data_IF_059519606454
#
_entry.id   IF_059519606454
#
_cell.length_a   1.000
_cell.length_b   1.000
_cell.length_c   1.000
_cell.angle_alpha   90.00
_cell.angle_beta   90.00
_cell.angle_gamma   90.00
#
_symmetry.space_group_name_H-M   'P 1'
#
loop_
_entity.id
_entity.type
_entity.pdbx_description
1 polymer ?
#
# COMPACT_ATOMS: atom_id res chain seq x y z
N UNK A 1 -2.88 -10.07 -5.33
CA UNK A 1 -1.85 -8.74 -4.93
C UNK A 1 -2.06 -7.98 -5.43
N UNK A 2 -1.22 -6.84 -4.43
CA UNK A 2 -1.24 -5.83 -4.58
C UNK A 2 0.39 -5.58 -4.56
N UNK A 3 0.95 -4.96 -5.54
CA UNK A 3 1.74 -4.06 -5.59
C UNK A 3 2.37 -2.79 -5.44
N UNK A 4 3.19 -1.94 -4.78
CA UNK A 4 3.12 -0.52 -4.49
C UNK A 4 4.46 0.26 -4.49
N UNK A 5 4.88 0.91 -6.00
CA UNK A 5 6.31 0.88 -5.78
C UNK A 5 6.36 2.62 -5.09
N UNK A 6 7.97 2.72 -4.72
CA UNK A 6 7.92 3.82 -3.86
C UNK A 6 9.15 3.94 -4.03
N UNK A 7 9.39 5.35 -4.57
CA UNK A 7 10.78 5.98 -4.61
C UNK A 7 11.09 7.33 -4.00
N UNK A 8 12.54 7.28 -3.27
CA UNK A 8 12.64 8.68 -2.14
C UNK A 8 13.73 9.24 -2.89
N UNK A 9 13.89 10.57 -3.15
CA UNK A 9 14.97 11.28 -3.64
C UNK A 9 14.87 12.32 -2.77
N UNK A 10 16.44 12.35 -2.32
CA UNK A 10 16.76 13.80 -1.59
C UNK A 10 17.19 15.13 -2.72
N UNK A 11 16.59 15.93 -2.40
CA UNK A 11 16.88 16.88 -3.34
C UNK A 11 17.82 17.35 -3.51
N UNK A 12 18.44 17.43 -2.78
CA UNK A 12 19.80 18.18 -2.59
C UNK A 12 21.14 17.91 -3.71
N UNK A 13 20.75 15.94 -3.29
CA UNK A 13 22.32 15.36 -4.25
C UNK A 13 21.76 14.59 -4.69
N UNK A 14 20.33 14.12 -5.06
CA UNK A 14 19.51 13.42 -5.84
C UNK A 14 19.47 11.42 -5.19
N UNK A 15 20.44 11.61 -4.38
CA UNK A 15 20.64 10.14 -3.88
C UNK A 15 19.06 9.63 -3.93
N UNK A 16 18.83 8.49 -4.11
CA UNK A 16 17.33 8.01 -3.70
C UNK A 16 16.72 6.70 -3.79
N UNK A 17 16.35 5.93 -2.91
CA UNK A 17 15.79 4.49 -2.48
C UNK A 17 14.92 4.29 -3.30
N UNK A 18 14.54 3.49 -3.85
CA UNK A 18 13.70 2.82 -5.04
C UNK A 18 13.28 1.51 -4.39
N UNK A 19 11.92 0.82 -3.93
CA UNK A 19 11.40 -0.34 -3.99
C UNK A 19 9.97 -0.43 -4.21
N UNK A 20 9.90 -1.82 -4.51
CA UNK A 20 8.72 -2.68 -4.40
C UNK A 20 8.05 -3.26 -3.15
N UNK A 21 6.73 -3.14 -2.89
CA UNK A 21 5.79 -3.68 -1.80
C UNK A 21 4.65 -4.41 -2.21
N UNK A 22 5.72 -5.99 -1.84
CA UNK A 22 3.97 -6.94 -2.11
C UNK A 22 2.84 -6.58 -0.92
N UNK A 23 1.45 -6.99 -1.18
CA UNK A 23 0.98 -7.98 0.01
C UNK A 23 -0.15 -8.96 -1.04
N UNK A 24 -0.65 -9.72 0.12
CA UNK A 24 -1.77 -10.57 -0.92
C UNK A 24 -2.77 -10.13 0.20
N UNK A 25 -3.74 -10.21 -0.89
CA UNK A 25 -5.31 -10.13 -0.12
C UNK A 25 -5.64 -11.24 -0.08
N UNK A 26 -6.10 -11.85 0.75
CA UNK A 26 -7.18 -12.94 0.21
C UNK A 26 -8.63 -12.40 0.57
N UNK A 27 -9.54 -12.40 -0.86
CA UNK A 27 -11.13 -12.60 -0.55
C UNK A 27 -12.03 -13.83 0.14
N UNK A 28 -12.87 -13.42 0.68
CA UNK A 28 -14.01 -14.69 0.71
C UNK A 28 -14.19 -15.39 -0.36
N UNK A 29 -15.30 -15.88 -0.38
CA UNK A 29 -16.00 -16.61 -1.68
C UNK A 29 -17.47 -15.60 -1.54
N UNK A 30 -17.29 -14.86 -2.59
CA UNK A 30 -18.71 -14.12 -3.18
C UNK A 30 -19.31 -14.71 -3.71
N UNK A 31 -20.68 -14.82 -3.61
CA UNK A 31 -21.84 -15.28 -4.45
C UNK A 31 -22.04 -13.86 -5.38
N UNK A 32 -23.07 -14.11 -6.55
CA UNK A 32 -23.15 -13.12 -7.85
C UNK A 32 -24.41 -12.25 -7.26
N UNK A 33 -25.12 -12.37 -6.08
CA UNK A 33 -25.89 -11.35 -5.68
C UNK A 33 -24.80 -10.28 -4.38
N UNK A 34 -23.97 -10.90 -3.87
CA UNK A 34 -22.98 -10.08 -3.32
C UNK A 34 -22.51 -8.84 -4.03
N UNK A 35 -21.93 -10.00 -5.43
CA UNK A 35 -21.04 -8.83 -6.62
C UNK A 35 -21.89 -7.52 -6.98
N UNK A 36 -23.39 -8.35 -7.63
CA UNK A 36 -24.18 -7.58 -8.05
C UNK A 36 -23.93 -6.09 -7.02
N UNK A 37 -24.75 -6.18 -5.79
CA UNK A 37 -24.96 -5.02 -4.78
C UNK A 37 -23.31 -4.56 -4.97
N UNK A 38 -22.71 -5.19 -4.44
CA UNK A 38 -21.18 -4.70 -4.10
C UNK A 38 -21.08 -3.32 -5.48
N UNK A 39 -21.33 -3.64 -6.96
CA UNK A 39 -20.83 -3.13 -7.98
C UNK A 39 -22.23 -2.07 -7.99
N UNK A 40 -23.40 -2.00 -7.18
CA UNK A 40 -24.62 -1.01 -7.42
C UNK A 40 -24.30 -0.05 -6.63
N UNK A 41 -22.84 -0.17 -5.37
CA UNK A 41 -22.50 1.07 -4.56
C UNK A 41 -21.79 2.11 -5.56
N UNK A 42 -21.05 1.80 -6.42
CA UNK A 42 -20.52 3.01 -7.19
C UNK A 42 -18.72 2.42 -6.96
N UNK A 43 -18.75 1.86 -5.79
CA UNK A 43 -17.64 2.33 -4.96
C UNK A 43 -16.56 1.34 -5.67
N UNK A 44 -16.12 0.21 -6.40
CA UNK A 44 -15.21 -0.44 -7.02
C UNK A 44 -14.99 0.03 -8.60
N UNK A 45 -15.61 1.19 -9.12
CA UNK A 45 -15.97 1.51 -10.52
C UNK A 45 -14.51 1.99 -10.48
N UNK A 46 -13.92 2.94 -9.51
CA UNK A 46 -12.47 4.22 -9.46
C UNK A 46 -11.17 3.37 -8.79
N UNK A 47 -11.30 2.15 -8.62
CA UNK A 47 -10.56 1.37 -7.74
C UNK A 47 -9.78 0.11 -8.48
N UNK A 48 -8.69 0.08 -8.59
CA UNK A 48 -7.42 -1.08 -9.16
C UNK A 48 -8.29 -2.25 -8.25
N UNK A 49 -8.62 -3.33 -9.30
CA UNK A 49 -9.10 -4.25 -8.68
C UNK A 49 -10.19 -4.77 -8.29
N UNK A 50 -11.11 -3.68 -8.45
CA UNK A 50 -12.31 -3.83 -8.51
C UNK A 50 -13.10 -3.24 -6.81
N UNK A 51 -12.00 -3.21 -5.66
CA UNK A 51 -12.47 -3.35 -4.21
C UNK A 51 -11.76 -2.03 -3.75
N UNK A 52 -12.30 -1.66 -2.30
CA UNK A 52 -11.41 -0.59 -1.71
C UNK A 52 -11.48 -1.42 0.05
N UNK A 53 -10.23 -1.64 0.52
CA UNK A 53 -9.85 -1.99 1.34
C UNK A 53 -10.50 -1.43 3.14
N UNK A 54 -10.47 -0.10 2.13
CA UNK A 54 -10.98 1.07 3.49
C UNK A 54 -12.87 1.59 2.92
N UNK A 55 -13.12 0.84 2.27
CA UNK A 55 -14.28 1.17 2.40
C UNK A 55 -15.44 -0.17 2.27
N UNK A 56 -16.20 -0.29 1.51
CA UNK A 56 -17.42 -1.61 1.59
C UNK A 56 -16.72 -2.84 1.05
N UNK A 57 -15.68 -2.45 0.38
CA UNK A 57 -15.10 -3.60 -0.28
C UNK A 57 -14.09 -4.60 0.97
N UNK A 58 -14.25 -3.94 2.05
CA UNK A 58 -13.45 -4.32 2.95
C UNK A 58 -14.67 -5.87 3.46
N UNK A 59 -15.44 -5.58 3.47
CA UNK A 59 -16.38 -6.40 3.80
C UNK A 59 -16.20 -8.48 3.31
N UNK A 60 -15.27 -8.25 2.19
CA UNK A 60 -15.37 -9.15 1.49
C UNK A 60 -13.53 -9.86 1.86
N UNK A 61 -12.90 -9.09 2.53
CA UNK A 61 -11.42 -9.09 2.80
C UNK A 61 -11.39 -10.44 4.13
N UNK A 62 -10.95 -11.38 4.02
CA UNK A 62 -10.83 -12.47 4.99
C UNK A 62 -9.34 -12.40 5.94
N UNK A 63 -8.13 -11.87 4.74
CA UNK A 63 -6.86 -12.24 5.85
C UNK A 63 -6.14 -10.81 4.24
N UNK A 64 -5.45 -10.60 4.85
CA UNK A 64 -4.02 -9.76 4.53
C UNK A 64 -2.92 -10.23 4.81
N UNK A 65 -1.86 -10.64 3.72
CA UNK A 65 -0.66 -11.03 4.08
C UNK A 65 0.18 -9.84 3.49
N UNK A 66 1.11 -9.09 4.65
CA UNK A 66 2.05 -8.11 4.19
C UNK A 66 1.14 -6.91 4.77
N UNK A 67 1.54 -5.84 4.07
CA UNK A 67 1.59 -4.53 4.58
C UNK A 67 0.19 -4.12 4.18
N UNK A 68 -0.85 -3.36 5.21
CA UNK A 68 -1.89 -2.86 4.80
C UNK A 68 -2.41 -1.54 4.48
N UNK A 69 -0.77 -1.10 5.20
CA UNK A 69 -0.65 0.18 4.14
C UNK A 69 -0.21 0.36 2.91
N UNK A 70 0.36 -0.93 2.23
CA UNK A 70 0.60 -1.05 0.88
C UNK A 70 -0.76 -1.30 0.01
N UNK A 71 -1.52 -1.95 0.76
CA UNK A 71 -2.97 -2.32 -0.06
C UNK A 71 -3.65 -0.92 -0.13
N UNK A 72 -3.31 0.29 0.72
CA UNK A 72 -4.04 1.54 0.60
C UNK A 72 -3.20 1.85 -0.21
N UNK A 73 -2.32 1.82 -0.56
CA UNK A 73 -1.61 2.69 -1.42
C UNK A 73 -0.10 3.33 -1.09
N UNK A 74 0.36 3.67 -0.02
CA UNK A 74 1.14 3.67 0.38
C UNK A 74 2.06 3.48 1.44
N UNK A 75 2.90 2.25 1.15
CA UNK A 75 3.89 1.35 2.33
C UNK A 75 4.42 2.05 3.33
N UNK A 76 4.05 2.44 4.14
CA UNK A 76 4.44 3.54 5.18
C UNK A 76 5.48 2.99 6.19
N UNK A 77 5.36 1.85 6.70
CA UNK A 77 7.23 0.98 7.43
C UNK A 77 8.06 1.22 6.50
N UNK A 78 7.85 0.94 5.04
CA UNK A 78 9.28 0.81 3.98
C UNK A 78 9.36 2.38 3.61
N UNK A 79 8.71 3.46 3.87
CA UNK A 79 8.67 4.67 3.57
C UNK A 79 9.36 5.36 4.87
N UNK A 80 9.38 4.74 6.00
CA UNK A 80 9.64 5.47 7.43
C UNK A 80 11.28 4.76 7.16
N UNK A 81 11.74 3.42 6.83
CA UNK A 81 13.03 3.36 6.68
C UNK A 81 13.42 3.77 5.46
N UNK A 82 13.01 3.99 4.56
CA UNK A 82 13.67 4.63 3.18
C UNK A 82 14.30 6.04 3.86
N UNK A 83 13.36 6.58 4.79
CA UNK A 83 13.45 8.33 5.32
C UNK A 83 14.98 8.30 6.42
N UNK A 84 14.63 6.60 6.87
CA UNK A 84 15.99 6.78 7.92
C UNK A 84 17.17 6.62 7.17
N UNK A 85 17.20 5.91 6.30
CA UNK A 85 18.68 5.76 5.07
C UNK A 85 18.61 7.02 4.30
N UNK A 86 17.60 8.18 4.08
CA UNK A 86 18.40 8.78 3.17
C UNK A 86 18.58 10.05 4.18
N UNK A 87 18.02 10.39 5.26
CA UNK A 87 17.98 12.02 5.66
C UNK A 87 18.21 11.84 6.98
N UNK A 88 18.82 10.31 7.74
CA UNK A 88 19.22 10.31 9.05
C UNK A 88 20.94 10.55 8.93
N UNK A 89 21.58 11.33 9.02
CA UNK A 89 22.90 11.31 8.76
C UNK A 89 23.12 10.75 10.49
N UNK A 90 24.41 9.54 10.34
CA UNK A 90 24.94 9.53 11.52
C UNK A 90 25.47 10.86 12.21
N UNK A 91 24.82 11.10 13.47
CA UNK A 91 25.60 11.92 14.21
C UNK A 91 26.99 12.32 14.12
N UNK A 92 27.47 13.30 13.48
CA UNK A 92 28.85 13.40 13.21
C UNK A 92 29.68 13.57 14.96
N UNK A 93 30.71 12.22 14.84
CA UNK A 93 31.32 12.08 16.11
C UNK A 93 32.19 13.56 16.22
N UNK A 94 31.92 13.96 17.03
CA UNK A 94 32.47 15.47 17.43
C UNK A 94 34.20 15.23 17.73
N UNK A 95 34.54 16.19 16.90
CA UNK A 95 35.97 16.29 16.77
C UNK A 95 36.29 17.49 17.64
#
# INVERSE_FOLDING_TARGET
>A
EVWTGLSLVHPADGRAVTQAVRSIVKFSRLDGEEIERYVATGEPLDKAGAYAVQGRGALYVEAIEGSYSNVVGLPLSHLKHALKLLFVVPERENA
#
